data_IF_342071132738
#
_entry.id   IF_342071132738
#
_cell.length_a   1.000
_cell.length_b   1.000
_cell.length_c   1.000
_cell.angle_alpha   90.00
_cell.angle_beta   90.00
_cell.angle_gamma   90.00
#
_symmetry.space_group_name_H-M   'P 1'
#
loop_
_entity.id
_entity.type
_entity.pdbx_description
1 polymer ?
#
# COMPACT_ATOMS: atom_id res chain seq x y z
N UNK A 1 24.59 -1.69 16.32
CA UNK A 1 24.12 -2.82 15.75
C UNK A 1 22.35 -2.90 16.16
N UNK A 2 21.36 -2.98 15.34
CA UNK A 2 19.99 -3.04 15.69
C UNK A 2 19.96 -4.06 16.29
N UNK A 3 18.57 -4.31 16.99
CA UNK A 3 18.57 -5.04 18.80
C UNK A 3 17.85 -6.30 17.82
N UNK A 4 17.50 -6.03 17.03
CA UNK A 4 16.06 -7.03 15.89
C UNK A 4 17.31 -7.97 15.16
N UNK A 5 18.46 -7.68 14.66
CA UNK A 5 20.11 -8.79 14.28
C UNK A 5 19.76 -9.96 14.61
N UNK A 6 19.89 -10.07 15.91
CA UNK A 6 19.89 -11.81 16.68
C UNK A 6 18.46 -12.09 16.08
N UNK A 7 17.73 -11.77 15.75
CA UNK A 7 15.87 -12.42 15.58
C UNK A 7 16.04 -12.59 14.22
N UNK A 8 16.56 -11.72 13.50
CA UNK A 8 17.06 -12.05 11.87
C UNK A 8 17.72 -13.22 11.69
N UNK A 9 19.16 -13.10 12.31
CA UNK A 9 20.11 -14.22 11.77
C UNK A 9 19.38 -15.49 13.01
N UNK A 10 18.13 -15.88 12.90
CA UNK A 10 17.36 -17.52 12.74
C UNK A 10 16.80 -17.81 11.54
N UNK A 11 16.83 -17.25 10.40
CA UNK A 11 16.62 -17.02 8.86
C UNK A 11 15.04 -17.40 8.86
N UNK A 12 14.63 -17.89 9.84
CA UNK A 12 13.01 -17.81 9.92
C UNK A 12 12.68 -17.45 11.57
N UNK A 13 11.17 -16.61 11.44
CA UNK A 13 11.12 -15.96 12.51
C UNK A 13 9.49 -16.51 12.38
N UNK A 14 9.37 -16.58 13.85
CA UNK A 14 7.75 -16.62 14.60
C UNK A 14 7.26 -15.67 15.36
N UNK A 15 6.10 -15.37 15.45
CA UNK A 15 5.57 -14.24 16.24
C UNK A 15 5.91 -14.13 17.52
N UNK A 16 6.56 -15.39 18.12
CA UNK A 16 7.32 -15.63 19.82
C UNK A 16 7.84 -14.66 19.35
N UNK A 17 9.14 -14.58 18.74
CA UNK A 17 10.58 -13.85 18.74
C UNK A 17 10.36 -12.56 18.51
N UNK A 18 9.16 -11.84 17.99
CA UNK A 18 8.69 -10.45 18.16
C UNK A 18 8.35 -10.23 19.39
N UNK A 19 7.72 -10.76 20.34
CA UNK A 19 7.26 -10.53 21.58
C UNK A 19 8.04 -9.40 22.40
N UNK A 20 7.44 -7.73 22.39
CA UNK A 20 7.84 -6.75 22.66
C UNK A 20 7.69 -6.12 21.62
N UNK A 21 7.78 -6.40 20.33
CA UNK A 21 7.38 -5.54 19.02
C UNK A 21 5.87 -5.27 19.06
N UNK A 22 5.54 -4.03 18.64
CA UNK A 22 4.39 -2.90 18.41
C UNK A 22 3.78 -4.02 17.34
N UNK A 23 2.27 -4.89 17.14
CA UNK A 23 1.86 -5.16 16.37
C UNK A 23 0.97 -3.72 15.77
N UNK A 24 1.29 -3.82 14.60
CA UNK A 24 0.98 -2.78 13.77
C UNK A 24 -0.33 -2.99 12.48
N UNK A 25 -0.05 -4.61 12.80
CA UNK A 25 -0.82 -5.27 11.16
C UNK A 25 -1.11 -6.22 11.30
N UNK A 26 -2.56 -6.96 11.47
CA UNK A 26 -2.87 -8.83 11.42
C UNK A 26 -4.00 -8.65 10.18
N UNK A 27 -3.30 -9.66 9.18
CA UNK A 27 -4.46 -9.60 7.87
C UNK A 27 -4.37 -11.88 7.43
N UNK A 28 -5.12 -12.17 6.88
CA UNK A 28 -5.07 -13.32 6.10
C UNK A 28 -3.66 -13.90 5.57
N UNK A 29 -2.82 -12.66 5.61
CA UNK A 29 -1.05 -13.21 4.64
C UNK A 29 -0.46 -13.18 5.69
N UNK A 30 -0.50 -12.47 7.39
CA UNK A 30 0.38 -12.67 8.06
C UNK A 30 0.45 -11.68 8.99
N UNK A 31 1.00 -11.13 9.51
CA UNK A 31 1.29 -10.20 10.74
C UNK A 31 2.33 -9.26 10.83
N UNK A 32 2.11 -7.82 11.08
CA UNK A 32 3.16 -6.88 10.99
C UNK A 32 3.53 -5.82 12.37
N UNK A 33 4.93 -6.06 12.51
CA UNK A 33 4.98 -5.58 14.05
C UNK A 33 6.47 -4.16 13.24
N UNK A 34 6.47 -3.05 14.36
CA UNK A 34 7.31 -2.07 14.21
C UNK A 34 8.03 -2.76 14.94
N UNK A 35 9.25 -2.56 14.28
CA UNK A 35 10.94 -2.60 14.42
C UNK A 35 11.29 -1.40 15.17
N UNK A 36 11.38 -0.13 14.69
CA UNK A 36 11.53 0.99 14.65
C UNK A 36 11.08 1.88 14.62
N UNK A 37 11.26 3.58 14.48
CA UNK A 37 10.52 4.58 13.72
C UNK A 37 10.48 4.03 12.30
N UNK A 38 11.44 3.72 11.60
CA UNK A 38 11.48 3.72 9.98
C UNK A 38 10.89 2.47 9.61
N UNK A 39 11.73 1.71 10.08
CA UNK A 39 11.53 -0.43 9.91
C UNK A 39 10.43 -0.86 10.49
N UNK A 40 9.22 -1.63 9.80
CA UNK A 40 8.40 -2.75 9.95
C UNK A 40 9.12 -4.07 9.24
N UNK A 41 8.76 -5.28 10.14
CA UNK A 41 8.66 -6.67 9.79
C UNK A 41 7.17 -6.90 9.34
N UNK A 42 7.18 -7.71 8.38
CA UNK A 42 5.79 -8.27 7.74
C UNK A 42 6.37 -10.08 7.91
N UNK A 43 5.57 -11.00 9.41
CA UNK A 43 5.77 -11.99 8.48
C UNK A 43 4.92 -13.40 8.30
N UNK A 44 4.79 -13.95 7.01
CA UNK A 44 4.34 -14.31 6.41
C UNK A 44 3.76 -16.14 6.46
N UNK A 45 2.45 -16.28 6.54
CA UNK A 45 1.52 -17.61 6.91
C UNK A 45 2.38 -18.70 5.82
N UNK A 46 2.23 -17.89 4.58
CA UNK A 46 2.84 -18.55 2.84
C UNK A 46 3.64 -18.00 2.61
N UNK A 47 4.55 -19.30 2.08
CA UNK A 47 6.37 -18.37 1.49
C UNK A 47 5.60 -17.90 0.03
N UNK A 48 5.07 -18.72 -0.56
CA UNK A 48 4.00 -18.20 -2.08
C UNK A 48 3.83 -16.64 -1.86
N UNK A 49 2.91 -16.41 -0.91
CA UNK A 49 2.54 -14.75 -0.72
C UNK A 49 3.44 -14.01 -0.10
N UNK A 50 4.48 -14.80 0.74
CA UNK A 50 5.58 -14.14 0.71
C UNK A 50 6.45 -13.55 -0.47
N UNK A 51 6.89 -14.51 -1.41
CA UNK A 51 7.43 -14.56 -3.04
C UNK A 51 6.84 -13.34 -3.75
N UNK A 52 5.29 -13.55 -3.88
CA UNK A 52 4.68 -12.58 -4.88
C UNK A 52 4.97 -10.96 -4.65
N UNK A 53 4.84 -10.84 -2.75
CA UNK A 53 4.69 -9.36 -2.68
C UNK A 53 6.26 -8.94 -2.30
N UNK A 54 7.30 -9.92 -2.53
CA UNK A 54 8.78 -9.50 -2.42
C UNK A 54 9.18 -9.06 -3.46
N UNK A 55 8.61 -9.60 -4.36
CA UNK A 55 9.11 -9.41 -6.37
C UNK A 55 8.79 -8.06 -6.59
N UNK A 56 7.03 -7.74 -6.26
CA UNK A 56 6.42 -6.24 -6.02
C UNK A 56 7.50 -5.51 -6.06
N UNK A 57 7.93 -5.31 -4.18
CA UNK A 57 8.83 -4.72 -3.69
C UNK A 57 9.98 -4.33 -4.35
N UNK A 58 10.50 -5.22 -4.96
CA UNK A 58 11.89 -5.37 -5.41
C UNK A 58 11.58 -4.67 -7.09
N UNK A 59 10.92 -4.87 -7.78
CA UNK A 59 10.75 -4.19 -8.78
C UNK A 59 10.37 -2.84 -8.73
N UNK A 60 9.74 -2.81 -7.54
CA UNK A 60 9.02 -1.40 -7.46
C UNK A 60 10.14 -0.11 -6.89
N UNK A 61 11.55 -0.46 -6.27
CA UNK A 61 11.75 0.26 -5.19
C UNK A 61 12.44 1.67 -6.42
N UNK A 62 12.53 1.63 -7.80
CA UNK A 62 12.75 2.85 -8.22
C UNK A 62 11.41 4.00 -8.14
N UNK A 63 10.38 3.53 -7.69
CA UNK A 63 9.01 4.54 -7.52
C UNK A 63 9.31 5.29 -6.30
N UNK A 64 8.80 6.37 -6.00
CA UNK A 64 8.57 7.01 -4.49
C UNK A 64 7.44 5.98 -3.85
N UNK A 65 5.74 6.00 -4.79
CA UNK A 65 4.81 5.48 -3.88
C UNK A 65 5.34 3.83 -3.62
N UNK A 66 6.07 3.33 -3.87
CA UNK A 66 6.81 1.68 -2.80
C UNK A 66 7.05 2.39 -1.89
N UNK A 67 7.13 1.00 -0.74
CA UNK A 67 8.52 1.19 0.52
C UNK A 67 9.54 0.54 0.19
N UNK A 68 10.42 1.22 1.08
CA UNK A 68 11.92 0.96 0.85
C UNK A 68 11.63 -0.46 1.25
N UNK A 69 12.55 -1.35 0.57
CA UNK A 69 12.86 -2.77 0.74
C UNK A 69 14.28 -2.78 1.66
N UNK A 70 13.73 -3.40 2.48
CA UNK A 70 15.58 -2.94 3.34
C UNK A 70 16.12 -4.67 3.74
N UNK A 71 15.45 -5.17 3.72
CA UNK A 71 15.70 -7.23 4.01
C UNK A 71 14.67 -8.01 3.85
N UNK A 72 15.05 -9.30 3.41
CA UNK A 72 14.13 -10.61 3.79
C UNK A 72 14.69 -11.55 4.12
N UNK A 73 13.71 -12.16 4.35
CA UNK A 73 14.58 -14.04 4.92
C UNK A 73 13.03 -15.08 4.35
N UNK A 74 12.99 -16.26 4.94
CA UNK A 74 12.67 -17.25 4.68
C UNK A 74 11.04 -16.66 4.60
N UNK A 75 10.17 -16.47 5.69
CA UNK A 75 8.83 -16.18 5.79
C UNK A 75 8.77 -14.99 5.85
N UNK A 76 9.95 -13.92 6.23
CA UNK A 76 9.43 -12.48 6.28
C UNK A 76 10.24 -11.17 5.33
N UNK A 77 9.97 -9.88 5.35
CA UNK A 77 9.81 -8.75 4.95
C UNK A 77 10.31 -7.89 5.76
N UNK A 78 11.44 -7.10 5.83
CA UNK A 78 11.73 -5.84 6.75
C UNK A 78 11.29 -5.15 5.65
N UNK A 79 10.69 -3.95 5.54
CA UNK A 79 10.64 -2.34 5.13
C UNK A 79 10.06 -1.35 5.57
N UNK A 80 10.08 0.08 4.86
CA UNK A 80 9.86 1.14 5.58
C UNK A 80 8.44 0.96 6.78
N UNK A 81 8.59 1.45 7.32
CA UNK A 81 7.30 1.94 8.43
C UNK A 81 6.83 3.17 8.25
N UNK A 82 5.59 2.80 7.48
CA UNK A 82 4.96 4.04 7.11
C UNK A 82 3.96 4.73 7.68
N UNK A 83 4.65 5.68 8.52
CA UNK A 83 4.13 6.52 9.84
C UNK A 83 3.31 7.54 9.15
N UNK A 84 1.81 7.29 9.73
CA UNK A 84 0.94 8.19 9.14
C UNK A 84 -0.58 7.28 8.79
N UNK A 85 -1.16 8.00 7.80
CA UNK A 85 -2.99 7.35 7.98
C UNK A 85 -3.12 6.78 6.80
N UNK A 86 -3.84 5.98 7.16
CA UNK A 86 -4.56 5.63 5.68
C UNK A 86 -5.36 6.21 5.54
N UNK A 87 -5.96 6.00 3.77
CA UNK A 87 -6.63 7.16 3.02
C UNK A 87 -8.25 6.87 3.66
N UNK A 88 -8.75 5.34 4.41
CA UNK A 88 -9.64 5.74 4.93
C UNK A 88 -9.65 6.54 6.59
N UNK A 89 -8.49 6.36 6.95
CA UNK A 89 -8.47 6.88 8.38
C UNK A 89 -8.33 8.43 8.09
N UNK A 90 -7.35 8.93 7.01
CA UNK A 90 -7.27 10.66 6.65
C UNK A 90 -9.04 10.82 6.43
N UNK A 91 -9.82 9.87 6.00
CA UNK A 91 -10.94 10.98 5.28
C UNK A 91 -11.69 10.66 6.59
N UNK A 92 -11.91 10.14 7.65
CA UNK A 92 -12.50 9.94 8.62
C UNK A 92 -11.73 10.95 9.52
N UNK A 93 -10.96 11.50 9.53
CA UNK A 93 -10.41 12.19 10.62
C UNK A 93 -10.71 13.71 9.69
N UNK A 94 -10.64 13.87 8.54
CA UNK A 94 -10.57 15.31 7.52
C UNK A 94 -11.93 15.62 7.28
N UNK A 95 -12.48 14.62 6.81
CA UNK A 95 -13.92 14.93 6.35
C UNK A 95 -14.36 15.30 5.41
N UNK A 96 -13.08 15.29 4.12
CA UNK A 96 -13.20 16.06 2.90
C UNK A 96 -11.92 15.05 2.06
N UNK A 97 -12.19 15.49 0.92
CA UNK A 97 -10.89 14.56 -0.43
C UNK A 97 -10.89 15.82 -0.60
N UNK A 98 -9.98 16.74 -0.73
CA UNK A 98 -9.53 18.06 -1.19
C UNK A 98 -8.97 17.68 -2.75
N UNK A 99 -9.19 18.82 -3.68
CA UNK A 99 -8.53 18.42 -5.13
C UNK A 99 -6.94 18.28 -5.00
N UNK A 100 -5.70 18.67 -4.08
CA UNK A 100 -4.61 18.09 -3.74
C UNK A 100 -4.49 16.59 -3.47
N UNK A 101 -5.56 15.89 -2.53
CA UNK A 101 -5.15 14.44 -2.51
C UNK A 101 -5.44 13.87 -3.56
N UNK A 102 -6.60 14.09 -4.46
CA UNK A 102 -7.00 13.50 -6.00
C UNK A 102 -5.93 13.48 -6.58
N UNK A 103 -5.21 14.79 -6.78
CA UNK A 103 -4.05 14.69 -7.78
C UNK A 103 -2.98 13.93 -6.92
N UNK A 104 -2.74 13.10 -6.14
CA UNK A 104 -1.62 12.93 -5.22
C UNK A 104 -2.44 11.12 -5.81
N UNK A 105 -3.73 11.19 -5.59
CA UNK A 105 -3.67 9.43 -5.92
C UNK A 105 -4.17 9.14 -7.48
N UNK A 106 -4.02 10.47 -8.63
CA UNK A 106 -3.85 10.23 -9.73
C UNK A 106 -2.28 9.36 -10.10
N UNK A 107 -1.80 10.52 -9.71
CA UNK A 107 0.07 10.79 -9.89
C UNK A 107 0.65 8.70 -9.00
N UNK A 108 -0.30 8.55 -8.32
CA UNK A 108 0.32 7.05 -7.25
C UNK A 108 -0.24 6.06 -8.90
N UNK A 109 -1.33 6.04 -9.20
CA UNK A 109 -2.15 5.44 -9.70
C UNK A 109 -0.88 5.01 -11.36
N UNK A 110 -0.66 6.46 -11.72
CA UNK A 110 0.17 6.20 -12.95
C UNK A 110 1.63 6.33 -12.79
N UNK A 111 2.53 6.08 -11.14
CA UNK A 111 3.42 5.75 -10.74
C UNK A 111 3.94 3.99 -11.26
N UNK A 112 2.33 3.72 -10.11
CA UNK A 112 2.44 1.92 -10.59
C UNK A 112 2.40 1.53 -11.69
N UNK A 113 1.76 1.84 -12.80
CA UNK A 113 1.80 1.79 -13.96
C UNK A 113 3.08 1.88 -14.83
N UNK A 114 3.65 2.73 -14.21
CA UNK A 114 5.14 3.01 -14.84
C UNK A 114 6.13 2.11 -14.34
N UNK A 115 6.09 1.15 -13.34
CA UNK A 115 6.76 0.14 -12.73
C UNK A 115 6.23 -0.74 -13.23
N UNK A 116 5.16 -1.06 -14.10
CA UNK A 116 4.88 -2.43 -14.85
C UNK A 116 4.01 -2.99 -14.09
N UNK A 117 3.19 -2.84 -13.18
CA UNK A 117 2.16 -3.92 -12.61
C UNK A 117 1.31 -3.82 -13.73
N UNK A 118 0.62 -4.70 -13.42
CA UNK A 118 -0.35 -5.66 -14.52
C UNK A 118 -1.61 -5.03 -13.77
N UNK A 119 -1.79 -4.96 -12.38
CA UNK A 119 -2.63 -4.60 -11.25
C UNK A 119 -2.57 -3.22 -11.38
N UNK A 120 -3.19 -2.14 -11.43
CA UNK A 120 -2.97 -0.84 -10.99
C UNK A 120 -4.12 -0.66 -9.96
N UNK A 121 -5.42 -1.86 -9.72
CA UNK A 121 -6.06 -1.63 -8.73
C UNK A 121 -6.45 -1.90 -6.88
N UNK A 122 -5.72 -0.97 -6.55
CA UNK A 122 -5.40 -1.21 -5.01
C UNK A 122 -6.83 -1.19 -4.13
N UNK A 123 -6.45 -1.76 -2.93
CA UNK A 123 -7.24 -0.97 -2.03
C UNK A 123 -7.36 0.10 -1.46
N UNK A 124 -8.49 0.63 -1.00
CA UNK A 124 -8.36 2.43 -0.44
C UNK A 124 -7.81 2.24 0.91
N UNK A 125 -7.86 0.76 1.92
CA UNK A 125 -6.92 0.54 3.00
C UNK A 125 -5.31 0.71 3.01
N UNK A 126 -5.15 0.21 1.35
CA UNK A 126 -3.57 -0.06 1.51
C UNK A 126 -2.90 1.44 0.86
N UNK A 127 -3.56 2.33 0.49
CA UNK A 127 -3.02 3.13 0.52
C UNK A 127 -2.72 4.40 1.60
N UNK A 128 -1.60 4.96 1.66
CA UNK A 128 -0.81 5.23 3.41
C UNK A 128 -0.62 6.61 3.12
N UNK A 129 -0.66 7.27 4.08
CA UNK A 129 0.24 9.23 3.58
C UNK A 129 1.20 9.03 4.90
N UNK A 130 2.40 9.37 4.71
CA UNK A 130 3.22 9.62 5.61
C UNK A 130 3.02 11.02 6.26
N UNK A 131 4.01 11.52 7.06
CA UNK A 131 3.99 12.55 7.79
C UNK A 131 4.05 13.99 7.38
N UNK A 132 4.37 13.48 5.65
CA UNK A 132 5.00 14.72 4.34
C UNK A 132 3.87 14.67 3.98
N UNK A 133 2.83 13.57 4.15
CA UNK A 133 1.33 13.54 3.06
C UNK A 133 2.01 13.49 2.02
N UNK A 134 2.99 12.29 1.81
CA UNK A 134 3.60 11.71 0.65
C UNK A 134 2.66 10.18 0.33
N UNK A 135 2.72 9.69 -0.64
CA UNK A 135 1.88 8.26 -0.44
C UNK A 135 2.76 7.04 -0.83
N UNK A 136 2.36 6.43 0.07
CA UNK A 136 2.91 4.80 0.69
C UNK A 136 1.50 3.71 -0.30
N UNK A 137 2.23 2.71 -1.13
CA UNK A 137 1.17 1.44 -1.52
C UNK A 137 1.38 0.54 -0.69
N UNK A 138 0.75 -0.44 0.15
CA UNK A 138 1.34 -1.46 0.76
C UNK A 138 -0.02 -2.84 0.30
N UNK A 139 0.90 -3.58 0.14
CA UNK A 139 -0.11 -5.19 0.28
C UNK A 139 0.10 -5.42 -1.46
N UNK A 140 1.06 -5.48 -2.21
CA UNK A 140 1.43 -5.34 -3.15
C UNK A 140 1.97 -6.78 -4.02
N UNK A 141 1.35 -7.85 -3.33
CA UNK A 141 1.44 -9.47 -3.63
C UNK A 141 0.38 -9.92 -5.06
N UNK A 142 -0.89 -8.98 -5.32
CA UNK A 142 -1.26 -8.97 -6.75
C UNK A 142 -0.47 -8.43 -7.91
N UNK A 143 0.30 -7.27 -7.52
CA UNK A 143 1.00 -6.42 -8.78
C UNK A 143 1.25 -6.97 -10.27
N UNK A 144 1.37 -8.38 -9.73
CA UNK A 144 1.70 -9.31 -11.07
C UNK A 144 0.59 -10.47 -11.27
N UNK A 145 -0.58 -9.63 -11.21
CA UNK A 145 -1.92 -10.77 -10.88
C UNK A 145 -2.28 -10.92 -12.34
N UNK A 146 -3.84 -10.79 -12.27
CA UNK A 146 -4.64 -10.46 -13.28
C UNK A 146 -4.59 -8.78 -13.99
N UNK A 147 -4.45 -8.87 -14.95
CA UNK A 147 -4.36 -7.58 -15.83
C UNK A 147 -5.37 -6.55 -15.66
N UNK A 148 -5.51 -5.47 -14.38
CA UNK A 148 -6.65 -4.65 -14.44
C UNK A 148 -6.41 -3.49 -14.90
N UNK A 149 -6.39 -2.88 -15.41
CA UNK A 149 -6.33 -1.20 -15.80
C UNK A 149 -6.97 -0.48 -15.28
N UNK A 150 -8.36 -0.62 -15.11
CA UNK A 150 -9.23 0.37 -14.39
C UNK A 150 -9.14 0.01 -12.92
N UNK A 151 -9.38 1.21 -11.74
CA UNK A 151 -9.41 0.95 -10.39
C UNK A 151 -10.18 0.78 -9.91
N UNK A 152 -11.19 0.01 -10.40
CA UNK A 152 -12.58 -0.50 -9.38
C UNK A 152 -12.59 -0.84 -8.13
N UNK A 153 -11.73 -1.63 -7.55
CA UNK A 153 -11.74 -1.67 -6.29
C UNK A 153 -11.54 -0.40 -5.44
N UNK A 154 -10.40 0.55 -5.78
CA UNK A 154 -10.68 1.86 -5.64
C UNK A 154 -11.56 2.83 -5.59
N UNK A 155 -12.56 2.86 -6.27
CA UNK A 155 -13.77 3.17 -6.85
C UNK A 155 -14.82 2.53 -6.11
N UNK A 156 -14.87 1.23 -5.92
CA UNK A 156 -16.05 0.79 -4.81
C UNK A 156 -15.35 1.59 -3.37
N UNK A 157 -14.37 1.31 -2.77
CA UNK A 157 -13.59 1.46 -1.74
C UNK A 157 -13.78 3.00 -1.16
N UNK A 158 -13.55 3.87 -2.34
CA UNK A 158 -14.13 5.55 -2.22
C UNK A 158 -15.71 5.35 -1.65
N UNK A 159 -16.58 5.31 -3.03
CA UNK A 159 -18.25 4.88 -2.64
C UNK A 159 -18.86 4.45 -1.31
N UNK A 160 -17.92 3.34 -0.83
CA UNK A 160 -18.30 2.88 0.49
C UNK A 160 -18.13 3.93 1.34
N UNK A 161 -17.17 4.90 1.46
CA UNK A 161 -16.56 5.27 2.56
C UNK A 161 -17.35 6.94 2.18
N UNK A 162 -18.43 7.12 0.71
CA UNK A 162 -19.24 8.40 0.57
C UNK A 162 -18.52 9.59 0.08
N UNK A 163 -17.45 9.03 -0.40
CA UNK A 163 -16.46 10.02 -1.30
C UNK A 163 -16.53 10.35 -2.80
N UNK A 164 -16.85 9.45 -3.81
CA UNK A 164 -17.08 9.01 -5.28
C UNK A 164 -17.43 10.27 -5.99
N UNK A 165 -18.84 10.69 -5.66
CA UNK A 165 -18.98 12.29 -6.02
C UNK A 165 -17.81 13.43 -5.79
N UNK A 166 -17.64 13.46 -4.36
CA UNK A 166 -16.75 14.41 -4.80
C UNK A 166 -15.05 14.07 -5.54
N UNK A 167 -14.89 12.56 -5.13
CA UNK A 167 -13.57 12.22 -6.11
C UNK A 167 -13.58 12.48 -7.51
N UNK A 168 -14.50 12.13 -8.03
CA UNK A 168 -15.17 11.85 -9.25
C UNK A 168 -15.09 13.78 -10.18
N UNK A 169 -15.77 14.29 -8.61
CA UNK A 169 -15.97 15.52 -9.52
C UNK A 169 -14.55 16.27 -9.49
N UNK A 170 -13.55 16.22 -8.75
CA UNK A 170 -11.62 16.50 -9.32
C UNK A 170 -10.88 15.49 -9.65
N UNK A 171 -11.63 14.27 -10.14
CA UNK A 171 -11.06 13.68 -11.26
C UNK A 171 -11.68 14.46 -12.30
N UNK A 172 -12.89 15.32 -13.03
CA UNK A 172 -13.33 16.13 -14.08
C UNK A 172 -12.53 16.89 -14.52
N UNK A 173 -11.93 17.52 -12.93
CA UNK A 173 -11.03 18.61 -13.43
C UNK A 173 -9.64 18.64 -13.55
N UNK A 174 -8.91 17.56 -13.10
CA UNK A 174 -7.35 17.41 -13.21
C UNK A 174 -7.45 16.13 -14.71
N UNK A 175 -8.05 15.53 -15.00
CA UNK A 175 -8.11 14.67 -16.03
C UNK A 175 -9.35 14.19 -16.77
N UNK A 176 -9.91 15.00 -17.63
CA UNK A 176 -11.51 14.67 -18.22
C UNK A 176 -11.58 13.49 -19.04
N UNK A 177 -10.08 13.13 -19.46
CA UNK A 177 -9.74 11.23 -19.86
C UNK A 177 -10.36 10.26 -19.11
N UNK A 178 -9.50 10.59 -17.85
CA UNK A 178 -9.85 9.35 -16.76
C UNK A 178 -11.48 9.72 -16.40
N UNK A 179 -11.65 10.74 -16.09
CA UNK A 179 -12.96 10.70 -16.03
C UNK A 179 -14.15 10.41 -16.42
N UNK A 180 -14.03 10.59 -18.39
CA UNK A 180 -14.72 9.61 -18.85
C UNK A 180 -14.43 8.38 -19.10
N UNK A 181 -13.59 7.58 -18.88
CA UNK A 181 -13.42 6.08 -19.03
C UNK A 181 -13.98 5.61 -17.54
N UNK A 182 -13.60 6.32 -16.33
CA UNK A 182 -14.36 5.85 -14.89
C UNK A 182 -15.38 6.14 -14.46
N UNK A 183 -16.40 6.80 -15.47
CA UNK A 183 -17.82 7.23 -15.47
C UNK A 183 -18.77 6.03 -15.97
N UNK A 184 -17.99 5.25 -17.15
CA UNK A 184 -18.38 4.34 -17.47
C UNK A 184 -18.62 2.96 -17.00
N UNK A 185 -17.51 2.85 -15.79
CA UNK A 185 -17.08 1.80 -15.03
C UNK A 185 -18.37 1.82 -13.79
N UNK A 186 -18.65 3.38 -13.29
CA UNK A 186 -19.35 3.28 -12.57
C UNK A 186 -21.07 3.40 -12.83
N UNK A 187 -21.31 4.02 -13.46
CA UNK A 187 -22.64 3.52 -14.34
C UNK A 187 -23.49 1.84 -14.68
#
# INVERSE_FOLDING_TARGET
MNEYNAIIAKGTISIKDLEGYKLIGKGADGSVFQLTSERCIKIFEKVQTKALELKALQVGQSSPVIPRLYEDGTNYIIMEYVKGLSLPQYLKKEKQLPEPIVEKILAMLDELKKVGFERCDTEVRHILFNEDMEIRVIDLKRAFGSVRSNPTKFLEGIEKKGYLEEFMLHVKNLSPTLYKEWKNIID
#
